data_IF_191876536703
#
_entry.id   IF_191876536703
#
_cell.length_a   1.000
_cell.length_b   1.000
_cell.length_c   1.000
_cell.angle_alpha   90.00
_cell.angle_beta   90.00
_cell.angle_gamma   90.00
#
_symmetry.space_group_name_H-M   'P 1'
#
loop_
_entity.id
_entity.type
_entity.pdbx_description
1 polymer ?
#
# COMPACT_ATOMS: atom_id res chain seq x y z
N UNK A 1 31.33 -9.95 -3.31
CA UNK A 1 30.26 -9.59 -2.63
C UNK A 1 29.17 -11.00 -1.88
N UNK A 2 28.47 -11.24 -0.99
CA UNK A 2 27.49 -12.26 -1.01
C UNK A 2 25.67 -10.94 -1.61
N UNK A 3 26.00 -10.33 -1.59
CA UNK A 3 24.69 -9.33 -1.79
C UNK A 3 24.70 -9.30 -3.60
N UNK A 4 25.39 -9.24 -4.24
CA UNK A 4 26.09 -9.51 -5.23
C UNK A 4 25.68 -10.64 -5.80
N UNK A 5 26.05 -11.34 -5.34
CA UNK A 5 26.14 -12.82 -5.44
C UNK A 5 24.32 -13.39 -5.48
N UNK A 6 23.78 -13.02 -3.95
CA UNK A 6 22.44 -13.36 -4.05
C UNK A 6 21.33 -12.66 -4.47
N UNK A 7 21.30 -11.16 -5.31
CA UNK A 7 20.76 -10.41 -6.14
C UNK A 7 20.60 -11.39 -7.53
N UNK A 8 21.22 -11.61 -7.82
CA UNK A 8 20.88 -12.38 -9.08
C UNK A 8 19.57 -13.54 -8.90
N UNK A 9 19.47 -14.30 -7.75
CA UNK A 9 18.07 -15.15 -7.89
C UNK A 9 16.87 -14.11 -7.96
N UNK A 10 17.17 -12.79 -8.05
CA UNK A 10 16.21 -12.11 -8.51
C UNK A 10 15.80 -11.46 -10.18
N UNK A 11 16.67 -12.15 -10.61
CA UNK A 11 16.55 -11.87 -12.20
C UNK A 11 15.39 -12.56 -12.54
N UNK A 12 14.95 -13.76 -12.02
CA UNK A 12 13.85 -14.05 -12.72
C UNK A 12 12.68 -13.70 -12.44
N UNK A 13 11.82 -13.06 -12.65
CA UNK A 13 10.57 -12.29 -12.86
C UNK A 13 9.10 -13.30 -12.52
N UNK A 14 9.41 -14.54 -13.00
CA UNK A 14 8.03 -15.64 -12.92
C UNK A 14 8.34 -16.26 -12.08
N UNK A 15 8.97 -16.66 -11.16
CA UNK A 15 9.42 -17.45 -10.09
C UNK A 15 8.33 -17.25 -9.13
N UNK A 16 7.41 -16.07 -8.60
CA UNK A 16 6.49 -15.99 -7.38
C UNK A 16 5.15 -15.99 -8.44
N UNK A 17 5.02 -15.86 -10.23
CA UNK A 17 3.52 -15.78 -10.43
C UNK A 17 2.96 -14.37 -10.35
N UNK A 18 1.78 -13.64 -10.80
CA UNK A 18 1.38 -12.57 -11.05
C UNK A 18 1.16 -11.56 -9.78
N UNK A 19 1.99 -11.78 -8.49
CA UNK A 19 2.36 -11.23 -7.12
C UNK A 19 2.46 -9.79 -7.57
N UNK A 20 2.34 -8.93 -7.25
CA UNK A 20 2.87 -7.40 -7.18
C UNK A 20 3.43 -7.22 -6.34
N UNK A 21 3.38 -7.32 -5.29
CA UNK A 21 3.66 -7.37 -3.94
C UNK A 21 5.25 -8.00 -3.91
N UNK A 22 5.36 -9.45 -4.03
CA UNK A 22 6.42 -9.67 -4.07
C UNK A 22 7.61 -9.13 -5.44
N UNK A 23 7.31 -8.51 -6.86
CA UNK A 23 7.80 -8.08 -7.58
C UNK A 23 8.24 -6.18 -7.07
N UNK A 24 7.59 -6.04 -6.31
CA UNK A 24 7.64 -4.60 -5.80
C UNK A 24 8.88 -4.78 -4.37
N UNK A 25 8.82 -5.40 -3.52
CA UNK A 25 9.51 -6.00 -2.45
C UNK A 25 11.16 -6.45 -3.51
N UNK A 26 11.22 -7.26 -4.34
CA UNK A 26 12.11 -7.99 -5.29
C UNK A 26 12.79 -6.80 -5.52
N UNK A 27 12.18 -5.44 -6.11
CA UNK A 27 12.69 -4.30 -7.12
C UNK A 27 13.34 -3.42 -5.40
N UNK A 28 12.88 -3.46 -4.52
CA UNK A 28 13.24 -2.38 -3.25
C UNK A 28 14.56 -3.39 -2.88
N UNK A 29 14.36 -4.82 -2.91
CA UNK A 29 15.52 -5.19 -2.33
C UNK A 29 16.97 -5.32 -3.05
N UNK A 30 16.74 -5.15 -4.60
CA UNK A 30 16.99 -5.37 -5.66
C UNK A 30 18.19 -3.79 -5.44
N UNK A 31 17.29 -2.54 -5.43
CA UNK A 31 17.70 -1.50 -5.67
C UNK A 31 18.77 -1.17 -4.17
N UNK A 32 18.50 -1.87 -2.92
CA UNK A 32 18.90 -1.60 -1.61
C UNK A 32 20.85 -2.18 -1.91
N UNK A 33 20.73 -3.31 -2.82
CA UNK A 33 21.83 -3.84 -2.48
C UNK A 33 22.74 -3.10 -3.99
N UNK A 34 22.29 -2.49 -4.97
CA UNK A 34 22.67 -1.09 -6.15
C UNK A 34 23.52 -0.28 -4.89
N UNK A 35 22.39 0.34 -4.14
CA UNK A 35 22.85 1.09 -3.35
C UNK A 35 23.91 1.16 -2.25
N UNK A 36 24.33 -0.36 -1.73
CA UNK A 36 25.01 -0.84 -1.28
C UNK A 36 26.37 -0.99 -1.84
N UNK A 37 26.19 -1.37 -2.87
CA UNK A 37 27.62 -2.25 -3.55
C UNK A 37 27.61 -1.02 -5.19
N UNK A 38 27.01 -0.40 -5.64
CA UNK A 38 27.00 0.20 -6.56
C UNK A 38 26.75 -0.59 -7.81
N UNK A 39 26.62 -1.99 -7.65
CA UNK A 39 26.11 -2.98 -8.82
C UNK A 39 25.06 -2.42 -9.75
N UNK A 40 25.01 -1.68 -10.92
CA UNK A 40 24.53 -1.62 -12.10
C UNK A 40 23.64 -2.83 -12.52
N UNK A 41 23.81 -4.24 -12.52
CA UNK A 41 23.20 -5.15 -12.46
C UNK A 41 21.90 -5.25 -11.70
N UNK A 42 22.20 -5.05 -10.68
CA UNK A 42 21.03 -4.80 -9.80
C UNK A 42 20.30 -4.22 -9.63
N UNK A 43 20.88 -2.52 -9.65
CA UNK A 43 19.67 -1.61 -10.71
C UNK A 43 19.05 -1.36 -12.34
N UNK A 44 19.36 -2.35 -12.43
CA UNK A 44 18.51 -3.32 -13.62
C UNK A 44 17.53 -3.87 -13.40
N UNK A 45 17.78 -5.02 -12.59
CA UNK A 45 16.99 -5.72 -11.60
C UNK A 45 16.22 -5.14 -11.47
N UNK A 46 16.56 -4.14 -10.56
CA UNK A 46 15.55 -3.33 -9.88
C UNK A 46 14.23 -2.08 -10.93
N UNK A 47 14.51 -1.56 -11.49
CA UNK A 47 14.02 -0.96 -12.87
C UNK A 47 13.14 -1.79 -13.70
N UNK A 48 13.62 -2.78 -13.72
CA UNK A 48 12.59 -3.98 -14.80
C UNK A 48 11.77 -4.75 -13.63
N UNK A 49 11.86 -4.89 -12.70
CA UNK A 49 10.59 -5.34 -11.58
C UNK A 49 9.70 -4.09 -11.33
N UNK A 50 9.74 -2.66 -11.56
CA UNK A 50 9.18 -2.06 -11.50
C UNK A 50 8.53 -1.70 -12.34
N UNK A 51 9.24 -1.66 -13.66
CA UNK A 51 8.42 -1.59 -14.86
C UNK A 51 6.98 -3.01 -15.00
N UNK A 52 7.76 -3.95 -14.45
CA UNK A 52 6.73 -5.82 -14.56
C UNK A 52 5.74 -5.07 -13.82
N UNK A 53 5.61 -4.78 -12.29
CA UNK A 53 4.35 -3.83 -10.92
C UNK A 53 3.76 -3.41 -12.01
N UNK A 54 4.43 -2.27 -12.52
CA UNK A 54 3.20 -1.04 -12.77
C UNK A 54 2.85 -1.51 -13.95
N UNK A 55 3.27 -2.60 -14.67
CA UNK A 55 1.99 -2.86 -16.12
C UNK A 55 0.82 -4.28 -15.66
N UNK A 56 0.82 -4.39 -14.40
CA UNK A 56 0.00 -5.13 -13.23
C UNK A 56 -0.86 -4.08 -12.48
N UNK A 57 -0.86 -2.82 -12.70
CA UNK A 57 -1.84 -1.90 -12.65
C UNK A 57 -2.99 -1.72 -12.95
N UNK A 58 -4.02 -2.37 -12.27
CA UNK A 58 -5.88 -1.66 -13.33
C UNK A 58 -5.72 -0.02 -13.33
N UNK A 59 -5.64 0.20 -14.68
CA UNK A 59 -5.87 1.77 -15.03
C UNK A 59 -6.90 2.24 -14.54
N UNK A 60 -7.66 1.69 -14.43
CA UNK A 60 -9.01 2.77 -14.36
C UNK A 60 -10.00 2.73 -12.57
N UNK A 61 -8.88 1.42 -12.31
CA UNK A 61 -9.60 1.38 -10.33
C UNK A 61 -7.88 1.65 -9.73
N UNK A 62 -6.83 1.32 -10.11
CA UNK A 62 -5.69 1.90 -9.33
C UNK A 62 -5.32 0.48 -8.98
N UNK A 63 -5.93 -0.79 -8.52
CA UNK A 63 -5.31 -1.78 -7.85
C UNK A 63 -3.90 -2.26 -8.55
N UNK A 64 -2.69 -2.89 -7.92
CA UNK A 64 -2.13 -3.62 -8.68
C UNK A 64 -2.63 -5.45 -8.32
N UNK A 65 -2.22 -6.17 -9.49
CA UNK A 65 -2.57 -7.72 -9.62
C UNK A 65 -2.23 -8.41 -8.38
N UNK A 66 -3.12 -9.02 -7.77
CA UNK A 66 -2.30 -10.27 -6.77
C UNK A 66 -3.26 -11.52 -7.12
N UNK A 67 -2.60 -12.27 -6.66
CA UNK A 67 -3.36 -13.80 -7.19
C UNK A 67 -4.05 -13.56 -8.39
N UNK A 68 -5.34 -13.60 -8.43
CA UNK A 68 -6.26 -13.81 -9.05
C UNK A 68 -7.54 -12.43 -9.56
N UNK A 69 -6.33 -11.65 -8.45
CA UNK A 69 -7.27 -10.09 -8.75
C UNK A 69 -6.81 -9.03 -7.92
N UNK A 70 -8.11 -7.87 -7.54
CA UNK A 70 -7.36 -7.41 -6.52
C UNK A 70 -7.39 -7.67 -5.15
N UNK A 71 -6.30 -7.55 -4.52
CA UNK A 71 -6.60 -7.82 -2.84
C UNK A 71 -6.10 -6.62 -2.11
N UNK A 72 -7.04 -5.96 -1.26
CA UNK A 72 -7.14 -4.48 -0.90
C UNK A 72 -5.44 -4.58 0.64
N UNK A 73 -5.25 -5.62 1.35
CA UNK A 73 -4.14 -5.55 1.88
C UNK A 73 -3.07 -6.17 1.18
N UNK A 74 -2.90 -6.79 0.85
CA UNK A 74 -1.43 -7.13 0.40
C UNK A 74 -1.31 -5.89 -1.26
N UNK A 75 -2.22 -5.30 -1.33
CA UNK A 75 -2.10 -3.80 -2.24
C UNK A 75 -1.39 -2.86 -1.46
N UNK A 76 -1.59 -2.84 -0.38
CA UNK A 76 -0.84 -1.49 1.18
C UNK A 76 0.08 -1.90 0.89
N UNK A 77 1.22 -2.97 0.43
CA UNK A 77 2.10 -4.31 0.68
C UNK A 77 2.99 -3.48 -0.41
N UNK A 78 2.30 -3.42 -2.01
CA UNK A 78 3.14 -3.14 -3.40
C UNK A 78 2.98 -1.41 -3.13
N UNK A 79 2.21 -0.88 -2.29
CA UNK A 79 2.22 0.73 -2.19
C UNK A 79 3.72 1.17 -1.72
N UNK A 80 3.77 0.57 -0.27
CA UNK A 80 4.66 0.48 0.42
C UNK A 80 6.11 0.47 0.13
N UNK A 81 6.27 -0.86 -0.55
CA UNK A 81 7.63 -1.19 -1.24
C UNK A 81 7.91 0.04 -2.40
N UNK A 82 7.09 0.05 -3.44
CA UNK A 82 7.14 1.22 -4.35
C UNK A 82 7.43 2.44 -3.98
N UNK A 83 6.93 2.70 -2.64
CA UNK A 83 6.55 4.48 -2.74
C UNK A 83 8.22 4.59 -1.75
N UNK A 84 8.36 3.47 -0.91
CA UNK A 84 10.20 3.25 -0.30
C UNK A 84 11.20 3.23 -1.15
N UNK A 85 11.30 2.46 -2.35
CA UNK A 85 11.93 2.41 -3.45
C UNK A 85 12.00 4.22 -4.02
N UNK A 86 10.74 4.13 -4.44
CA UNK A 86 10.43 5.97 -5.30
C UNK A 86 11.69 6.96 -4.31
N UNK A 87 11.27 6.83 -2.79
CA UNK A 87 12.23 7.48 -2.36
C UNK A 87 13.77 7.66 -2.36
N UNK A 88 14.16 6.30 -2.43
CA UNK A 88 15.38 6.19 -2.63
C UNK A 88 16.17 6.23 -4.03
N UNK A 89 15.25 6.22 -4.51
CA UNK A 89 15.39 6.29 -6.05
C UNK A 89 15.76 8.50 -6.83
N UNK A 90 14.45 9.32 -5.91
CA UNK A 90 14.75 10.25 -6.05
C UNK A 90 15.94 11.29 -5.97
N UNK A 91 15.83 11.69 -6.63
CA UNK A 91 16.93 13.17 -6.66
C UNK A 91 16.64 14.57 -6.19
N UNK A 92 17.96 15.24 -5.33
CA UNK A 92 17.34 16.63 -5.38
C UNK A 92 17.69 16.82 -6.87
N UNK A 93 16.23 17.97 -6.77
CA UNK A 93 16.23 19.07 -8.44
C UNK A 93 15.79 17.75 -9.59
N UNK A 94 15.70 16.61 -9.50
CA UNK A 94 15.00 15.71 -10.58
C UNK A 94 13.83 15.84 -10.24
N UNK A 95 12.68 16.02 -10.97
CA UNK A 95 11.31 15.57 -11.12
C UNK A 95 11.54 14.09 -11.88
N UNK A 96 11.77 13.11 -10.90
CA UNK A 96 11.69 11.62 -11.45
C UNK A 96 10.36 11.13 -10.65
N UNK A 97 9.00 11.58 -11.22
CA UNK A 97 7.67 11.33 -10.55
C UNK A 97 7.28 9.84 -11.58
N UNK A 98 8.52 9.15 -12.00
CA UNK A 98 8.06 8.16 -12.45
C UNK A 98 7.26 7.01 -12.41
N UNK A 99 6.78 7.01 -11.30
CA UNK A 99 5.11 6.03 -10.81
C UNK A 99 4.88 6.86 -9.59
N UNK A 100 5.15 8.33 -9.38
CA UNK A 100 4.13 9.11 -8.26
C UNK A 100 2.83 8.82 -8.91
N UNK A 101 2.33 8.84 -9.66
CA UNK A 101 0.97 8.84 -10.23
C UNK A 101 0.34 7.67 -10.06
N UNK A 102 0.79 6.65 -10.62
CA UNK A 102 0.57 5.26 -10.31
C UNK A 102 0.47 4.75 -8.83
N UNK A 103 1.58 5.19 -7.98
CA UNK A 103 0.84 5.38 -6.26
C UNK A 103 -0.22 5.99 -6.00
N UNK A 104 -0.23 7.39 -6.54
CA UNK A 104 -1.69 8.36 -5.87
C UNK A 104 -2.48 7.62 -6.21
N UNK A 105 -2.94 7.25 -7.80
CA UNK A 105 -4.21 6.09 -7.74
C UNK A 105 -4.46 4.77 -7.10
N UNK A 106 -3.33 4.09 -6.31
CA UNK A 106 -3.34 2.78 -5.73
C UNK A 106 -3.77 3.41 -4.63
N UNK A 107 -3.21 4.69 -3.79
CA UNK A 107 -3.68 5.05 -2.44
C UNK A 107 -5.45 5.40 -2.66
N UNK A 108 -5.99 6.02 -3.69
CA UNK A 108 -7.20 5.90 -4.01
C UNK A 108 -7.94 4.72 -4.20
N UNK A 109 -8.19 3.68 -4.09
CA UNK A 109 -8.34 2.77 -4.29
C UNK A 109 -8.04 2.40 -2.86
N UNK A 110 -7.36 2.14 -2.18
CA UNK A 110 -7.16 1.80 -0.98
C UNK A 110 -7.85 2.60 0.39
N UNK A 111 -8.39 3.97 0.07
CA UNK A 111 -8.96 4.65 0.67
C UNK A 111 -10.31 4.11 0.68
N UNK A 112 -10.75 3.53 -0.16
CA UNK A 112 -12.06 2.86 -0.26
C UNK A 112 -12.20 1.45 0.93
N UNK A 113 -11.49 1.23 1.16
CA UNK A 113 -11.45 0.22 2.51
C UNK A 113 -11.27 0.54 3.70
N UNK A 114 -10.40 1.72 4.08
CA UNK A 114 -10.10 2.22 5.31
C UNK A 114 -11.49 1.98 6.14
N UNK A 115 -11.59 1.59 7.27
CA UNK A 115 -12.44 1.41 8.15
C UNK A 115 -12.98 2.61 8.80
N UNK A 116 -13.87 3.07 9.76
CA UNK A 116 -14.69 3.65 10.43
C UNK A 116 -13.14 4.57 11.61
N UNK A 117 -13.45 2.90 12.14
CA UNK A 117 -12.66 3.35 13.41
C UNK A 117 -11.08 3.31 13.17
N UNK A 118 -10.40 3.32 11.88
CA UNK A 118 -9.25 3.40 12.11
C UNK A 118 -8.47 1.46 11.23
N UNK A 119 -9.51 0.87 11.82
CA UNK A 119 -8.56 -0.35 11.01
C UNK A 119 -8.70 -0.77 9.40
N UNK A 120 -8.19 -2.08 8.90
CA UNK A 120 -8.20 -2.27 7.77
C UNK A 120 -8.09 -3.40 7.21
N UNK A 121 -8.57 -3.84 6.42
CA UNK A 121 -8.83 -5.51 5.76
C UNK A 121 -9.82 -5.99 6.80
N UNK A 122 -9.90 -7.31 6.31
CA UNK A 122 -10.54 -8.52 6.95
C UNK A 122 -11.00 -9.12 5.98
N UNK A 123 -11.92 -9.82 6.04
CA UNK A 123 -12.48 -11.39 5.75
C UNK A 123 -12.71 -11.33 3.99
N UNK A 124 -12.46 -10.19 3.33
CA UNK A 124 -12.67 -9.53 1.94
C UNK A 124 -11.59 -9.56 1.21
N UNK A 125 -10.42 -10.25 2.18
CA UNK A 125 -8.86 -10.02 1.32
C UNK A 125 -8.57 -11.45 1.42
N UNK A 126 -7.44 -11.41 1.29
CA UNK A 126 -6.86 -12.98 0.60
C UNK A 126 -6.27 -12.92 2.23
N UNK A 127 -6.63 -14.42 2.92
CA UNK A 127 -6.11 -15.37 4.10
C UNK A 127 -7.48 -14.47 5.45
N UNK A 128 -7.92 -13.75 4.73
CA UNK A 128 -8.82 -13.10 5.77
C UNK A 128 -8.22 -12.44 6.79
N UNK A 129 -7.38 -11.82 6.58
CA UNK A 129 -6.32 -10.77 6.77
C UNK A 129 -6.48 -9.55 6.87
N UNK A 130 -5.95 -8.79 7.85
CA UNK A 130 -6.09 -7.14 8.25
C UNK A 130 -4.84 -6.60 7.28
N UNK A 131 -3.87 -7.04 6.38
CA UNK A 131 -2.72 -6.56 5.91
C UNK A 131 -2.64 -5.25 5.83
N UNK A 132 -2.02 -4.82 6.39
CA UNK A 132 -1.97 -2.73 6.26
C UNK A 132 -0.11 -2.23 6.54
N UNK A 133 0.50 -1.69 5.60
CA UNK A 133 1.83 -1.11 5.56
C UNK A 133 1.28 0.42 5.57
N UNK A 134 1.71 1.22 6.53
CA UNK A 134 1.05 2.81 6.87
C UNK A 134 2.14 3.12 6.32
N UNK A 135 3.59 2.93 5.88
CA UNK A 135 4.78 3.76 5.94
C UNK A 135 5.05 4.32 3.94
N UNK A 136 3.84 3.43 3.65
CA UNK A 136 3.92 3.89 1.60
C UNK A 136 3.29 4.95 2.16
N UNK A 137 2.02 5.20 2.67
CA UNK A 137 1.22 6.29 2.52
C UNK A 137 1.36 7.63 3.11
N UNK A 138 2.67 7.34 4.18
CA UNK A 138 3.08 8.49 4.95
C UNK A 138 3.99 9.23 4.12
N UNK A 139 4.58 8.55 3.04
CA UNK A 139 5.36 8.76 1.52
C UNK A 139 5.05 9.43 0.84
N UNK A 140 3.49 9.03 0.56
CA UNK A 140 2.51 9.34 0.07
C UNK A 140 1.80 11.14 -0.15
N UNK A 141 1.52 10.78 1.72
CA UNK A 141 1.11 11.83 2.23
C UNK A 141 1.00 13.61 1.44
N UNK A 142 2.09 13.80 1.13
CA UNK A 142 2.74 15.35 0.72
C UNK A 142 2.01 15.35 -0.63
N UNK A 143 1.93 14.31 -1.55
CA UNK A 143 0.88 14.20 -2.54
C UNK A 143 0.12 13.88 -2.95
N UNK A 144 -0.54 12.93 -2.00
CA UNK A 144 -1.75 12.87 -1.82
C UNK A 144 -2.97 13.24 -1.11
N UNK A 145 -4.56 13.25 -1.14
CA UNK A 145 -4.88 13.83 0.02
C UNK A 145 -5.78 12.32 0.67
N UNK A 146 -6.02 11.49 -0.21
CA UNK A 146 -6.44 10.29 0.01
C UNK A 146 -5.13 9.34 0.95
N UNK A 147 -3.97 9.64 0.45
CA UNK A 147 -2.96 9.07 0.96
C UNK A 147 -2.50 9.25 2.67
N UNK A 148 -2.94 10.87 2.75
CA UNK A 148 -2.89 11.08 4.04
C UNK A 148 -4.19 11.24 4.68
N UNK A 149 -5.65 10.98 4.00
CA UNK A 149 -6.90 10.45 5.24
C UNK A 149 -6.28 9.03 5.43
N UNK A 150 -5.67 8.19 4.72
CA UNK A 150 -5.55 6.83 5.03
C UNK A 150 -4.66 6.77 6.39
N UNK A 151 -3.53 7.70 6.13
CA UNK A 151 -2.30 7.51 7.51
C UNK A 151 -2.92 8.38 8.67
N UNK A 152 -3.68 9.51 8.62
CA UNK A 152 -4.07 10.12 10.04
C UNK A 152 -5.34 8.71 10.57
N UNK A 153 -5.79 8.32 9.75
CA UNK A 153 -7.51 7.49 10.15
C UNK A 153 -6.27 6.21 10.83
N UNK A 154 -5.49 5.80 10.13
CA UNK A 154 -4.08 4.40 10.96
C UNK A 154 -3.87 4.87 12.38
N UNK A 155 -3.16 6.15 12.33
CA UNK A 155 -2.55 6.79 13.45
C UNK A 155 -3.97 6.97 14.55
N UNK A 156 -5.43 7.37 14.54
CA UNK A 156 -6.39 7.74 15.10
C UNK A 156 -6.90 6.15 15.65
N UNK A 157 -6.49 5.18 14.40
CA UNK A 157 -7.40 3.74 15.30
C UNK A 157 -6.49 3.00 16.51
N UNK A 158 -5.09 3.31 16.28
CA UNK A 158 -3.66 2.69 17.25
C UNK A 158 -4.16 3.17 18.72
N UNK A 159 -4.52 4.15 19.39
CA UNK A 159 -4.63 4.17 20.63
C UNK A 159 -6.14 3.78 20.78
N UNK A 160 -6.72 2.97 20.29
CA UNK A 160 -7.92 2.65 20.33
C UNK A 160 -8.26 1.02 20.35
N UNK A 161 -7.00 0.30 19.90
CA UNK A 161 -6.74 -0.83 19.93
C UNK A 161 -6.65 -1.15 18.37
N UNK A 162 -7.49 -0.49 17.54
CA UNK A 162 -8.15 -1.08 16.08
C UNK A 162 -6.87 -1.11 14.87
N UNK A 163 -5.62 -1.26 15.52
CA UNK A 163 -4.49 -1.94 14.51
C UNK A 163 -4.71 -3.68 14.52
N UNK A 164 -4.50 -3.74 13.65
CA UNK A 164 -4.35 -4.76 13.71
C UNK A 164 -3.30 -5.81 14.36
N UNK A 165 -3.38 -6.55 15.44
CA UNK A 165 -2.64 -7.24 15.84
C UNK A 165 -2.10 -9.24 15.12
N UNK A 166 -1.24 -9.14 14.78
CA UNK A 166 -0.99 -11.07 14.34
C UNK A 166 -0.27 -11.81 14.89
N UNK A 167 -0.95 -12.77 15.18
CA UNK A 167 -0.36 -13.98 16.04
C UNK A 167 0.82 -14.39 15.49
N UNK A 168 1.13 -14.25 14.38
CA UNK A 168 2.09 -14.87 13.33
C UNK A 168 3.72 -13.65 14.20
N UNK A 169 4.27 -13.87 14.93
CA UNK A 169 5.67 -13.68 15.03
C UNK A 169 6.45 -12.91 14.18
N UNK A 170 6.54 -14.01 12.98
CA UNK A 170 7.12 -13.12 11.74
C UNK A 170 6.69 -11.55 11.13
N UNK A 171 4.87 -11.51 11.40
CA UNK A 171 4.37 -10.78 10.33
C UNK A 171 4.67 -9.18 11.91
N UNK A 172 4.70 -10.15 12.56
CA UNK A 172 4.77 -9.09 13.47
C UNK A 172 5.94 -7.95 13.65
N UNK A 173 6.75 -8.89 13.50
CA UNK A 173 8.09 -7.76 12.86
C UNK A 173 8.38 -7.03 11.81
N UNK A 174 7.72 -7.73 10.93
CA UNK A 174 7.69 -6.41 9.68
C UNK A 174 6.62 -5.57 10.07
N UNK A 175 5.56 -5.78 10.70
CA UNK A 175 4.31 -4.12 10.98
C UNK A 175 5.49 -3.68 11.94
N UNK A 176 6.20 -3.80 12.82
CA UNK A 176 6.96 -2.96 14.39
C UNK A 176 7.96 -2.18 12.79
N UNK A 177 8.55 -2.81 12.44
CA UNK A 177 9.51 -2.24 11.13
C UNK A 177 9.03 -1.16 10.66
N UNK A 178 7.84 -1.55 10.07
CA UNK A 178 7.16 -0.40 9.00
C UNK A 178 6.47 0.76 9.63
N UNK A 179 5.53 0.29 10.69
CA UNK A 179 5.70 1.63 11.80
C UNK A 179 6.39 2.44 12.27
N UNK A 180 7.60 1.96 12.81
CA UNK A 180 9.16 2.94 12.83
C UNK A 180 9.36 3.40 11.59
N UNK A 181 9.36 3.02 10.45
CA UNK A 181 9.77 3.77 9.45
C UNK A 181 8.70 4.97 8.95
N UNK A 182 7.48 4.83 9.02
CA UNK A 182 6.53 5.54 9.14
C UNK A 182 6.56 6.70 9.98
N UNK A 183 6.69 6.66 11.05
CA UNK A 183 7.04 7.78 12.85
C UNK A 183 8.08 8.28 12.08
N UNK A 184 9.53 7.43 11.57
CA UNK A 184 10.73 8.69 11.21
C UNK A 184 10.40 9.62 9.67
N UNK A 185 9.52 8.94 8.79
CA UNK A 185 9.14 9.78 7.68
C UNK A 185 7.86 10.77 7.50
N UNK A 186 7.29 10.65 9.14
CA UNK A 186 6.24 11.35 9.48
C UNK A 186 5.84 12.91 8.98
N UNK A 187 5.38 13.57 7.67
CA UNK A 187 5.48 14.41 7.26
C UNK A 187 4.21 15.80 7.57
N UNK A 188 4.39 16.62 8.96
CA UNK A 188 4.09 17.46 9.37
C UNK A 188 2.56 18.35 8.25
N UNK A 189 3.35 18.64 7.66
CA UNK A 189 2.38 19.23 6.66
C UNK A 189 1.57 18.51 5.38
N UNK A 190 0.00 18.20 5.98
CA UNK A 190 0.02 17.57 4.84
C UNK A 190 -1.80 17.57 4.95
N UNK A 191 -2.68 17.58 3.92
CA UNK A 191 -4.11 17.96 3.93
C UNK A 191 -4.59 17.12 5.04
N UNK A 192 -5.95 18.16 5.74
CA UNK A 192 -6.35 17.66 6.91
C UNK A 192 -7.38 16.65 6.64
N UNK A 193 -7.06 15.62 7.57
CA UNK A 193 -7.91 14.30 7.44
C UNK A 193 -9.52 14.11 7.13
N UNK A 194 -9.91 13.95 6.28
CA UNK A 194 -11.46 13.89 6.75
C UNK A 194 -12.26 13.22 7.53
N UNK A 195 -12.61 14.00 8.50
CA UNK A 195 -13.24 12.81 9.89
C UNK A 195 -14.43 12.32 9.43
N UNK A 196 -14.88 11.16 9.96
CA UNK A 196 -15.53 10.21 9.97
C UNK A 196 -17.02 10.96 9.88
N UNK A 197 -17.41 12.60 10.30
CA UNK A 197 -18.27 13.26 10.05
C UNK A 197 -18.47 14.48 8.86
N UNK A 198 -17.25 13.76 7.68
CA UNK A 198 -17.41 14.57 6.42
C UNK A 198 -17.33 13.46 5.16
N UNK A 199 -16.61 12.29 5.65
CA UNK A 199 -17.37 11.17 4.96
C UNK A 199 -18.80 11.22 4.34
N UNK A 200 -19.07 11.97 3.10
CA UNK A 200 -20.55 11.29 2.68
C UNK A 200 -20.62 10.20 2.38
N UNK A 201 -22.27 9.63 2.15
CA UNK A 201 -22.74 8.65 2.49
C UNK A 201 -22.77 8.22 0.66
N UNK A 202 -21.99 6.98 0.71
CA UNK A 202 -21.82 6.82 -1.08
C UNK A 202 -21.35 4.95 -0.85
N UNK A 203 -22.21 4.56 -2.39
CA UNK A 203 -22.15 3.19 -2.74
C UNK A 203 -21.32 3.21 -3.65
N UNK A 204 -19.99 2.29 -4.20
CA UNK A 204 -19.23 2.42 -4.98
C UNK A 204 -18.91 0.43 -5.69
N UNK A 205 -19.23 0.64 -6.96
CA UNK A 205 -19.21 -0.84 -7.26
C UNK A 205 -18.01 -0.33 -8.21
N UNK A 206 -16.84 -1.69 -8.37
CA UNK A 206 -15.57 -1.24 -8.87
C UNK A 206 -15.56 -2.79 -9.86
N UNK A 207 -15.89 -2.84 -10.82
CA UNK A 207 -16.44 -3.77 -11.44
C UNK A 207 -15.33 -4.48 -12.29
N UNK A 208 -13.90 -4.18 -12.08
CA UNK A 208 -12.73 -5.14 -12.71
C UNK A 208 -12.10 -5.58 -11.29
N UNK A 209 -12.28 -4.76 -9.90
CA UNK A 209 -11.93 -5.64 -8.89
C UNK A 209 -12.92 -6.58 -7.81
N UNK A 210 -14.43 -6.45 -8.63
CA UNK A 210 -15.39 -7.41 -8.27
C UNK A 210 -15.79 -7.14 -6.58
N UNK A 211 -15.42 -5.81 -6.41
CA UNK A 211 -16.03 -5.06 -5.14
C UNK A 211 -16.97 -4.44 -5.04
N UNK A 212 -18.08 -4.30 -4.03
CA UNK A 212 -18.71 -3.27 -3.66
C UNK A 212 -18.39 -2.61 -2.32
N UNK A 213 -18.48 -1.56 -1.61
CA UNK A 213 -18.16 -0.78 -1.28
C UNK A 213 -19.18 0.29 -0.94
N UNK A 214 -19.80 0.10 0.07
CA UNK A 214 -20.54 0.94 0.87
C UNK A 214 -20.50 1.89 1.89
N UNK A 215 -20.80 3.38 2.29
CA UNK A 215 -20.21 3.95 3.01
C UNK A 215 -21.72 4.64 3.77
N UNK A 216 -22.18 4.16 4.47
CA UNK A 216 -23.79 5.11 5.05
C UNK A 216 -24.01 6.42 5.90
N UNK A 217 -22.52 6.64 6.16
CA UNK A 217 -22.28 8.13 7.37
C UNK A 217 -22.82 8.06 8.59
N UNK A 218 -23.21 9.09 9.11
CA UNK A 218 -23.20 8.37 10.58
C UNK A 218 -24.77 8.98 10.67
N UNK A 219 -25.67 7.90 10.18
CA UNK A 219 -27.18 7.91 10.85
C UNK A 219 -27.13 8.48 12.50
N UNK A 220 -27.51 9.52 12.88
CA UNK A 220 -27.29 10.01 14.09
C UNK A 220 -26.10 9.77 15.17
N UNK A 221 -25.96 10.87 16.33
CA UNK A 221 -25.00 10.80 16.80
C UNK A 221 -24.78 9.52 18.34
N UNK A 222 -25.89 8.45 18.15
CA UNK A 222 -26.08 7.34 18.77
C UNK A 222 -25.58 6.24 18.20
N UNK A 223 -25.56 5.84 16.86
CA UNK A 223 -25.14 5.21 15.91
C UNK A 223 -24.30 5.33 15.25
N UNK A 224 -22.78 4.85 15.42
CA UNK A 224 -21.69 5.00 14.32
C UNK A 224 -21.95 4.69 12.93
N UNK A 225 -21.25 5.48 11.59
CA UNK A 225 -21.23 5.15 10.76
C UNK A 225 -21.01 3.41 9.98
N UNK A 226 -22.05 3.24 9.11
CA UNK A 226 -21.92 1.99 8.51
C UNK A 226 -20.82 2.27 7.48
N UNK A 227 -19.78 0.72 7.54
CA UNK A 227 -19.25 0.07 6.51
C UNK A 227 -19.04 -0.69 6.07
N UNK A 228 -19.78 -1.06 4.90
CA UNK A 228 -19.86 -2.28 4.61
C UNK A 228 -19.32 -3.18 3.00
N UNK A 229 -18.40 -4.01 3.09
CA UNK A 229 -17.36 -4.05 1.83
C UNK A 229 -18.20 -5.77 1.35
N UNK A 230 -18.47 -5.78 -0.14
CA UNK A 230 -18.73 -7.71 -0.68
C UNK A 230 -17.77 -7.81 -1.66
N UNK A 231 -17.07 -8.73 -1.62
CA UNK A 231 -16.00 -9.28 -2.49
C UNK A 231 -16.84 -10.50 -3.39
N UNK A 232 -16.88 -10.31 -4.90
CA UNK A 232 -17.82 -11.15 -5.10
C UNK A 232 -16.31 -11.54 -6.42
N UNK A 233 -15.42 -11.92 -6.08
CA UNK A 233 -14.61 -12.29 -7.09
C UNK A 233 -14.33 -13.67 -6.14
N UNK A 234 -14.80 -14.30 -5.26
CA UNK A 234 -14.41 -15.53 -4.54
C UNK A 234 -15.70 -15.44 -4.05
#
# INVERSE_FOLDING_TARGET
>A
DLFTQRVRHLEDENETGRLSNHQALAALAAYNVYKITGDDHARRIAERRVELTLSWQNKEEGWFQEYEGADPGYHTCTIDFLAKLRQKMSRPGKSEDGFLKPLIKAAEFSWHFMHPDGSYGGEYGSRNTYHFYPHGFELLAPHSEKAAQIAEAFLAGVPKDKRYHNDDDRMTAHYVYDFLQAWEDYHPVRPQPITESRREPSTIWMPEAKMLVSWNGKESQAKGGRHAIANLSK
#
